data_IF_405500331606
#
_entry.id   IF_405500331606
#
_cell.length_a   1.000
_cell.length_b   1.000
_cell.length_c   1.000
_cell.angle_alpha   90.00
_cell.angle_beta   90.00
_cell.angle_gamma   90.00
#
_symmetry.space_group_name_H-M   'P 1'
#
loop_
_entity.id
_entity.type
_entity.pdbx_description
1 polymer ?
#
# COMPACT_ATOMS: atom_id res chain seq x y z
N UNK A 1 -1.10 28.15 -35.39
CA UNK A 1 0.16 27.21 -35.61
C UNK A 1 0.61 27.19 -34.23
N UNK A 2 0.99 28.44 -33.30
CA UNK A 2 2.07 28.46 -32.10
C UNK A 2 1.34 28.15 -31.11
N UNK A 3 -0.26 28.30 -31.31
CA UNK A 3 -1.15 27.90 -29.68
C UNK A 3 -1.34 26.10 -30.02
N UNK A 4 -1.25 25.60 -31.34
CA UNK A 4 -1.22 23.99 -31.27
C UNK A 4 -0.19 23.39 -30.82
N UNK A 5 1.15 23.89 -30.97
CA UNK A 5 2.52 23.94 -30.30
C UNK A 5 2.30 23.61 -29.20
N UNK A 6 1.54 24.95 -28.44
CA UNK A 6 1.83 24.71 -27.20
C UNK A 6 0.84 23.82 -26.55
N UNK A 7 -0.65 23.19 -27.19
CA UNK A 7 -1.28 22.76 -26.52
C UNK A 7 -0.91 21.27 -26.55
N UNK A 8 0.02 20.77 -27.41
CA UNK A 8 0.69 19.40 -27.57
C UNK A 8 2.19 19.55 -26.71
N UNK A 9 2.90 20.87 -26.41
CA UNK A 9 3.44 20.49 -25.23
C UNK A 9 2.92 20.15 -23.97
N UNK A 10 2.01 20.64 -23.12
CA UNK A 10 0.79 20.77 -22.13
C UNK A 10 0.33 19.41 -22.39
N UNK A 11 -0.11 18.41 -23.03
CA UNK A 11 -0.76 17.21 -22.95
C UNK A 11 0.79 16.53 -23.09
N UNK A 12 1.67 16.67 -23.86
CA UNK A 12 3.10 15.43 -23.44
C UNK A 12 3.22 15.72 -21.85
N UNK A 13 3.32 17.02 -21.24
CA UNK A 13 4.03 17.34 -20.13
C UNK A 13 2.46 16.59 -19.02
N UNK A 14 1.21 16.74 -19.27
CA UNK A 14 0.45 15.21 -18.09
C UNK A 14 0.47 14.49 -18.46
N UNK A 15 0.89 13.53 -19.44
CA UNK A 15 1.26 11.87 -19.51
C UNK A 15 2.28 11.77 -19.10
N UNK A 16 3.26 12.55 -18.39
CA UNK A 16 4.64 12.41 -17.97
C UNK A 16 4.38 12.39 -16.49
N UNK A 17 3.22 12.56 -15.88
CA UNK A 17 2.67 12.52 -14.32
C UNK A 17 2.05 11.76 -13.86
N UNK A 18 2.21 10.80 -14.68
CA UNK A 18 1.21 9.46 -14.23
C UNK A 18 2.02 8.89 -13.38
N UNK A 19 1.45 9.60 -11.61
CA UNK A 19 1.79 8.39 -10.58
C UNK A 19 1.03 6.50 -10.49
N UNK A 20 2.23 5.95 -11.31
CA UNK A 20 1.83 4.92 -10.45
C UNK A 20 1.99 4.20 -9.54
N UNK A 21 0.72 3.66 -9.27
CA UNK A 21 0.77 2.78 -7.34
C UNK A 21 2.04 1.70 -7.65
N UNK A 22 2.37 1.47 -6.42
CA UNK A 22 3.89 0.66 -6.65
C UNK A 22 3.37 -0.87 -6.69
N UNK A 23 3.98 -1.45 -7.53
CA UNK A 23 3.29 -2.50 -7.96
C UNK A 23 4.53 -3.56 -7.06
N UNK A 24 3.59 -5.02 -6.64
CA UNK A 24 4.24 -5.94 -5.62
C UNK A 24 3.97 -6.80 -5.97
N UNK A 25 4.47 -8.77 -5.28
CA UNK A 25 4.25 -9.51 -5.32
C UNK A 25 4.67 -10.71 -6.70
N UNK A 26 3.83 -11.82 -6.58
CA UNK A 26 4.20 -12.25 -7.87
C UNK A 26 4.28 -12.04 -9.29
N UNK A 27 3.39 -10.96 -9.08
CA UNK A 27 2.90 -9.87 -10.40
C UNK A 27 3.79 -9.06 -10.76
N UNK A 28 4.53 -8.90 -9.85
CA UNK A 28 5.89 -8.08 -10.07
C UNK A 28 7.20 -8.64 -9.64
N UNK A 29 7.53 -9.83 -10.19
CA UNK A 29 9.13 -10.12 -9.87
C UNK A 29 9.28 -10.25 -8.64
N UNK A 30 8.31 -10.58 -7.67
CA UNK A 30 7.95 -10.79 -6.34
C UNK A 30 8.71 -9.23 -5.43
N UNK A 31 8.85 -8.62 -6.45
CA UNK A 31 8.64 -7.07 -5.60
C UNK A 31 7.98 -6.67 -3.92
N UNK A 32 9.31 -6.65 -3.43
CA UNK A 32 8.09 -5.99 -1.77
C UNK A 32 7.92 -4.63 -2.27
N UNK A 33 6.95 -4.44 -1.43
CA UNK A 33 6.74 -2.60 -1.62
C UNK A 33 7.63 -2.28 -0.56
N UNK A 34 7.70 -0.23 -0.64
CA UNK A 34 8.31 0.39 -0.31
C UNK A 34 8.40 0.28 1.10
N UNK A 35 8.72 0.68 1.88
CA UNK A 35 8.55 1.40 3.54
C UNK A 35 7.84 0.26 4.04
N UNK A 36 8.03 -0.73 4.01
CA UNK A 36 7.64 -2.19 4.13
C UNK A 36 6.15 -2.03 4.00
N UNK A 37 5.55 -1.45 3.30
CA UNK A 37 3.99 -1.87 3.23
C UNK A 37 3.79 -3.17 2.76
N UNK A 38 2.29 -3.26 3.15
CA UNK A 38 1.84 -4.46 2.71
C UNK A 38 1.95 -4.82 1.37
N UNK A 39 1.85 -5.76 0.95
CA UNK A 39 1.66 -6.43 -0.83
C UNK A 39 0.35 -7.11 -0.81
N UNK A 40 -0.77 -6.29 -1.43
CA UNK A 40 -2.01 -6.85 -1.57
C UNK A 40 -1.89 -8.20 -2.14
N UNK A 41 -3.22 -9.65 -2.51
CA UNK A 41 -2.99 -10.32 -2.79
C UNK A 41 -3.17 -10.10 -4.61
N UNK A 42 -3.38 -8.25 -4.72
CA UNK A 42 -3.68 -7.98 -6.27
C UNK A 42 -2.31 -7.35 -6.66
N UNK A 43 -1.55 -7.63 -5.90
CA UNK A 43 0.00 -7.00 -6.19
C UNK A 43 0.23 -5.40 -6.27
N UNK A 44 -0.49 -4.59 -5.51
CA UNK A 44 -0.31 -3.49 -4.88
C UNK A 44 0.03 -3.31 -3.93
N UNK A 45 0.44 -1.96 -3.56
CA UNK A 45 1.45 -1.48 -2.03
C UNK A 45 0.21 -0.66 -1.14
N UNK A 46 0.05 -1.29 0.26
CA UNK A 46 -0.78 0.25 0.92
C UNK A 46 -0.85 -0.55 2.12
N UNK A 47 -1.27 -0.12 3.32
CA UNK A 47 -1.69 -0.34 5.10
C UNK A 47 -2.65 -0.55 5.07
N UNK A 48 -3.94 -0.37 4.42
CA UNK A 48 -5.35 -0.99 4.77
C UNK A 48 -5.19 -2.61 4.61
N UNK A 49 -6.74 -3.05 5.31
CA UNK A 49 -7.04 -4.37 5.82
C UNK A 49 -7.06 -4.57 4.28
N UNK A 50 -7.62 -4.09 2.91
CA UNK A 50 -7.76 -4.43 1.50
C UNK A 50 -6.31 -4.82 1.08
N UNK A 51 -4.81 -4.66 1.52
CA UNK A 51 -3.62 -4.81 1.15
C UNK A 51 -3.32 -5.98 2.75
N UNK A 52 -3.17 -5.62 3.61
CA UNK A 52 -2.59 -6.61 4.20
C UNK A 52 -3.55 -7.93 5.04
N UNK A 53 -4.31 -7.79 4.78
CA UNK A 53 -5.72 -8.68 5.48
C UNK A 53 -5.43 -10.26 4.14
N UNK A 54 -6.41 -11.03 4.19
CA UNK A 54 -6.27 -11.92 3.37
C UNK A 54 -5.39 -12.05 2.28
N UNK A 55 -4.85 -13.51 1.82
CA UNK A 55 -3.74 -13.03 0.49
C UNK A 55 -2.63 -12.15 0.22
N UNK A 56 -2.52 -11.33 1.20
CA UNK A 56 -1.50 -10.34 1.14
C UNK A 56 0.00 -11.18 0.84
N UNK A 57 0.47 -11.01 0.26
CA UNK A 57 1.82 -11.58 -0.13
C UNK A 57 3.26 -11.33 0.55
N UNK A 58 3.22 -10.04 0.83
CA UNK A 58 4.18 -9.87 1.84
C UNK A 58 4.17 -8.26 2.84
N UNK A 59 5.10 -8.75 3.73
CA UNK A 59 4.75 -7.25 4.88
C UNK A 59 2.98 -7.56 5.25
N UNK A 60 2.84 -8.76 5.19
CA UNK A 60 1.00 -8.82 5.88
C UNK A 60 1.25 -8.63 7.40
N UNK A 61 -0.08 -7.60 8.21
CA UNK A 61 -0.12 -7.81 9.35
C UNK A 61 -1.12 -8.03 9.43
N UNK A 62 -1.54 -9.06 10.75
CA UNK A 62 -2.36 -9.75 11.29
C UNK A 62 -3.34 -9.06 11.94
N UNK A 63 -3.49 -7.72 12.09
CA UNK A 63 -4.21 -6.32 12.33
C UNK A 63 -6.23 -6.46 11.47
N UNK A 64 -6.52 -7.28 10.80
CA UNK A 64 -7.25 -6.95 9.78
C UNK A 64 -8.60 -8.08 10.30
N UNK A 65 -8.86 -7.77 11.81
CA UNK A 65 -9.96 -8.38 11.94
C UNK A 65 -11.08 -7.53 11.93
N UNK A 66 -12.31 -7.57 11.30
CA UNK A 66 -13.45 -6.87 11.47
C UNK A 66 -14.21 -6.39 12.68
N UNK A 67 -13.87 -6.11 14.00
CA UNK A 67 -14.88 -5.74 14.96
C UNK A 67 -14.68 -4.02 15.32
N UNK A 68 -15.77 -4.10 15.02
CA UNK A 68 -15.78 -2.41 15.37
C UNK A 68 -15.82 -2.25 16.70
N UNK A 69 -15.36 -1.54 17.54
CA UNK A 69 -15.31 -1.08 18.82
C UNK A 69 -14.27 -1.93 19.74
N UNK A 70 -13.11 -1.70 20.19
CA UNK A 70 -12.89 -1.57 21.82
C UNK A 70 -11.77 -0.69 21.46
N UNK A 71 -12.14 0.44 22.64
CA UNK A 71 -11.39 1.47 22.91
C UNK A 71 -10.03 1.34 23.12
N UNK A 72 -9.32 0.93 22.57
CA UNK A 72 -7.56 1.23 22.90
C UNK A 72 -6.38 1.66 21.55
N UNK A 73 -5.94 2.55 22.01
CA UNK A 73 -4.89 3.25 21.30
C UNK A 73 -4.35 2.54 20.39
N UNK A 74 -4.57 2.51 19.22
CA UNK A 74 -3.87 2.38 18.28
C UNK A 74 -3.24 3.13 17.66
N UNK A 75 -1.84 3.33 18.12
CA UNK A 75 -0.80 4.40 17.79
C UNK A 75 0.10 3.31 17.25
N UNK A 76 -0.43 4.09 15.86
CA UNK A 76 0.20 3.59 14.37
C UNK A 76 1.74 3.93 14.37
N UNK A 77 2.17 3.05 15.19
CA UNK A 77 4.35 2.79 14.39
C UNK A 77 4.21 0.96 14.95
N UNK A 78 4.62 0.60 14.11
CA UNK A 78 5.11 -0.82 14.53
C UNK A 78 6.11 -1.80 16.08
N UNK A 79 5.42 -1.61 16.57
CA UNK A 79 6.37 -2.62 17.82
C UNK A 79 5.32 -3.91 18.32
N UNK A 80 5.92 -4.64 17.52
CA UNK A 80 5.24 -5.91 18.14
C UNK A 80 5.43 -5.85 19.46
N UNK A 81 4.40 -5.82 20.78
CA UNK A 81 4.77 -6.18 21.82
C UNK A 81 4.94 -7.62 21.99
N UNK A 82 6.52 -7.98 22.18
CA UNK A 82 6.54 -9.67 22.67
C UNK A 82 6.03 -9.61 24.08
N UNK A 83 5.00 -10.43 24.07
CA UNK A 83 4.83 -11.10 25.71
C UNK A 83 3.32 -9.90 26.36
N UNK A 84 2.10 -10.32 26.15
CA UNK A 84 1.13 -10.19 27.36
C UNK A 84 1.26 -11.75 27.77
N UNK A 85 1.58 -11.94 28.67
CA UNK A 85 2.06 -13.06 30.18
C UNK A 85 0.75 -12.97 30.93
N UNK A 86 -0.69 -13.36 30.65
CA UNK A 86 -1.30 -13.45 31.50
C UNK A 86 -1.59 -15.19 32.34
N UNK A 87 -0.59 -15.00 33.33
CA UNK A 87 -0.93 -15.56 35.04
C UNK A 87 0.27 -15.35 35.66
#
# INVERSE_FOLDING_TARGET
MKFSLVLVFVILALVLTTTYAEQCGKQNHKRNCPNKLCCSKFGWCGTSCAYCGSGCQSNCHKGCATTMFANETVNTSGEQLDGVNLN
#
